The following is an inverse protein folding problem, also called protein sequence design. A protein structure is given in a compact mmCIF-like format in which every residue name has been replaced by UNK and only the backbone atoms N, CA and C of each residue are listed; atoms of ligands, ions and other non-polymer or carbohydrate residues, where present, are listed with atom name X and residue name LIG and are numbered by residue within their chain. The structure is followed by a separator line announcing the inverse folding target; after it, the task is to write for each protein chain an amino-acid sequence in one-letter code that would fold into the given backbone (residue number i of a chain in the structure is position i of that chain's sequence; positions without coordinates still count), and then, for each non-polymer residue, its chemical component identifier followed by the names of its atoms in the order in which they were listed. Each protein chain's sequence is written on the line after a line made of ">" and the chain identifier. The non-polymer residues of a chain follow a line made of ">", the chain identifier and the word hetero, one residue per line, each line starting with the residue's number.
data_IF_289198713744
#
_entry.id   IF_289198713744
#
_cell.length_a   1.000
_cell.length_b   1.000
_cell.length_c   1.000
_cell.angle_alpha   90.00
_cell.angle_beta   90.00
_cell.angle_gamma   90.00
#
_symmetry.space_group_name_H-M   'P 1'
#
loop_
_entity.id
_entity.type
_entity.pdbx_description
1 polymer ?
#
# COMPACT_ATOMS: atom_id res chain seq x y z
N UNK A 1 -17.03 12.14 -0.43
CA UNK A 1 -17.35 10.72 -1.00
C UNK A 1 -16.27 10.58 -2.19
N UNK A 2 -16.47 11.00 -3.62
CA UNK A 2 -16.14 10.86 -4.66
C UNK A 2 -14.14 11.04 -4.53
N UNK A 3 -13.49 11.54 -4.06
CA UNK A 3 -11.89 11.15 -3.60
C UNK A 3 -11.33 10.28 -3.40
N UNK A 4 -11.30 9.11 -2.40
CA UNK A 4 -11.50 8.15 -2.10
C UNK A 4 -12.03 6.85 -3.23
N UNK A 5 -13.04 7.11 -4.24
CA UNK A 5 -13.39 6.20 -5.07
C UNK A 5 -12.01 6.39 -6.07
N UNK A 6 -11.71 7.39 -6.60
CA UNK A 6 -10.93 7.76 -7.57
C UNK A 6 -9.79 7.41 -7.46
N UNK A 7 -9.37 7.49 -5.86
CA UNK A 7 -7.91 7.06 -5.66
C UNK A 7 -7.88 5.68 -5.60
N UNK A 8 -8.87 4.52 -4.71
CA UNK A 8 -9.33 2.97 -5.50
C UNK A 8 -9.01 2.68 -6.74
N UNK A 9 -9.88 3.14 -7.45
CA UNK A 9 -9.67 3.02 -8.94
C UNK A 9 -8.70 3.53 -9.55
N UNK A 10 -7.72 4.02 -9.43
CA UNK A 10 -6.57 4.20 -9.75
C UNK A 10 -5.63 3.39 -9.15
N UNK A 11 -5.51 3.05 -7.91
CA UNK A 11 -4.80 2.00 -7.51
C UNK A 11 -4.61 0.49 -8.07
N UNK A 12 -6.30 0.31 -8.55
CA UNK A 12 -6.70 -0.68 -9.54
C UNK A 12 -6.01 -0.55 -10.25
N UNK A 13 -6.36 -0.29 -11.32
CA UNK A 13 -5.41 0.69 -12.43
C UNK A 13 -4.43 0.22 -12.53
N UNK A 14 -3.38 1.12 -11.59
CA UNK A 14 -2.21 0.91 -11.45
C UNK A 14 -1.83 -1.11 -11.00
N UNK A 15 -2.75 -1.55 -10.27
CA UNK A 15 -2.40 -2.72 -9.91
C UNK A 15 -2.69 -3.76 -11.31
N UNK A 16 -3.33 -3.39 -12.18
CA UNK A 16 -3.81 -3.88 -13.54
C UNK A 16 -2.91 -4.34 -14.41
N UNK A 17 -1.83 -2.84 -14.56
CA UNK A 17 -1.29 -2.17 -15.23
C UNK A 17 0.07 -3.19 -15.32
N UNK A 18 0.53 -3.61 -13.58
CA UNK A 18 1.72 -3.70 -13.54
C UNK A 18 1.75 -5.27 -14.10
N UNK A 19 0.32 -5.71 -13.30
CA UNK A 19 0.19 -7.65 -13.51
C UNK A 19 0.53 -7.69 -14.57
N UNK A 20 -0.16 -6.70 -15.77
CA UNK A 20 -0.04 -7.08 -17.41
C UNK A 20 1.45 -7.55 -17.75
N UNK A 21 2.40 -6.19 -17.57
CA UNK A 21 3.88 -5.62 -17.70
C UNK A 21 4.54 -6.68 -16.99
N UNK A 22 4.50 -7.24 -15.69
CA UNK A 22 5.26 -8.10 -15.63
C UNK A 22 5.09 -9.75 -15.89
N UNK A 23 3.67 -9.90 -16.04
CA UNK A 23 3.44 -11.25 -17.35
C UNK A 23 3.63 -11.55 -18.89
N UNK A 24 4.03 -9.83 -19.39
CA UNK A 24 4.10 -9.80 -20.45
C UNK A 24 5.44 -10.02 -20.81
N UNK A 25 6.10 -9.65 -19.59
CA UNK A 25 7.76 -10.24 -19.89
C UNK A 25 8.21 -11.12 -18.96
N UNK A 26 7.72 -12.13 -18.37
CA UNK A 26 7.73 -13.08 -17.94
C UNK A 26 7.39 -14.10 -19.00
N UNK A 27 6.56 -14.26 -19.55
CA UNK A 27 5.95 -14.55 -21.17
C UNK A 27 7.25 -14.63 -22.08
N UNK A 28 8.12 -13.03 -21.89
CA UNK A 28 9.17 -13.86 -22.94
C UNK A 28 9.82 -14.01 -22.29
N UNK A 29 10.66 -14.35 -21.10
CA UNK A 29 11.62 -15.37 -20.39
C UNK A 29 11.16 -16.46 -21.00
N UNK A 30 9.86 -16.65 -20.42
CA UNK A 30 9.32 -18.53 -21.05
C UNK A 30 9.37 -18.98 -22.29
N UNK A 31 10.03 -17.55 -23.43
CA UNK A 31 9.83 -17.87 -24.83
C UNK A 31 8.60 -18.13 -25.91
N UNK A 32 7.71 -17.34 -24.86
CA UNK A 32 6.29 -17.11 -25.78
C UNK A 32 6.44 -15.95 -26.88
N UNK A 33 5.83 -16.55 -28.11
CA UNK A 33 5.30 -15.54 -29.00
C UNK A 33 4.72 -14.28 -28.58
N UNK A 34 4.51 -13.33 -29.42
CA UNK A 34 3.71 -12.04 -28.93
C UNK A 34 2.31 -12.24 -28.13
N UNK A 35 1.78 -12.89 -29.53
CA UNK A 35 0.14 -13.50 -28.89
C UNK A 35 0.35 -13.80 -27.55
N UNK A 36 0.90 -15.22 -27.13
CA UNK A 36 1.14 -15.95 -25.87
C UNK A 36 1.72 -14.89 -25.02
N UNK A 37 2.37 -14.06 -25.08
CA UNK A 37 2.26 -12.94 -24.43
C UNK A 37 1.40 -12.33 -24.16
N UNK A 38 0.79 -11.82 -24.56
CA UNK A 38 -0.73 -10.90 -24.64
C UNK A 38 -1.73 -11.81 -23.84
N UNK A 39 -1.79 -13.07 -24.23
CA UNK A 39 -2.72 -14.15 -23.44
C UNK A 39 -2.66 -14.19 -21.73
N UNK A 40 -1.15 -14.68 -21.53
CA UNK A 40 -0.38 -14.11 -20.72
C UNK A 40 -0.80 -13.46 -19.56
N UNK A 41 -0.40 -11.77 -20.33
CA UNK A 41 -1.07 -11.04 -19.32
C UNK A 41 -2.81 -10.59 -18.74
N UNK A 42 -3.32 -11.21 -19.96
CA UNK A 42 -4.08 -10.58 -19.56
C UNK A 42 -5.46 -12.22 -18.88
N UNK A 43 -4.34 -13.23 -18.58
CA UNK A 43 -4.40 -14.13 -17.60
C UNK A 43 -3.96 -13.57 -16.40
N UNK A 44 -3.58 -12.19 -16.35
CA UNK A 44 -2.79 -11.98 -14.96
C UNK A 44 -3.53 -10.97 -14.47
N UNK A 45 -3.88 -10.32 -15.59
CA UNK A 45 -5.12 -8.84 -15.24
C UNK A 45 -6.43 -10.14 -14.51
N UNK A 46 -6.88 -11.40 -15.15
CA UNK A 46 -8.00 -11.84 -14.64
C UNK A 46 -7.73 -12.35 -13.32
N UNK A 47 -6.93 -12.95 -12.70
CA UNK A 47 -6.60 -13.54 -11.44
C UNK A 47 -6.12 -12.52 -10.51
N UNK A 48 -5.74 -11.90 -11.14
CA UNK A 48 -5.88 -10.49 -9.90
C UNK A 48 -6.40 -10.19 -8.54
N UNK A 49 -5.69 -10.50 -7.73
CA UNK A 49 -6.55 -10.50 -5.97
C UNK A 49 -6.91 -8.70 -5.66
N UNK A 50 -8.14 -8.74 -5.90
CA UNK A 50 -8.15 -7.17 -5.54
C UNK A 50 -8.35 -6.80 -4.22
N UNK A 51 -9.57 -8.03 -3.88
CA UNK A 51 -9.53 -7.98 -2.06
C UNK A 51 -8.46 -7.24 -1.32
N UNK A 52 -6.94 -7.46 -1.17
CA UNK A 52 -6.32 -6.48 -0.65
C UNK A 52 -6.23 -5.11 -1.20
N UNK A 53 -6.97 -4.19 -2.48
CA UNK A 53 -6.43 -2.94 -2.27
C UNK A 53 -7.70 -2.52 -1.35
N UNK A 54 -8.63 -3.27 -1.45
CA UNK A 54 -9.86 -2.55 -0.82
C UNK A 54 -9.83 -2.39 0.86
N UNK A 55 -8.59 -2.04 1.29
CA UNK A 55 -8.75 -1.21 2.67
C UNK A 55 -9.67 -0.33 2.86
N UNK A 56 -9.83 -0.28 4.21
CA UNK A 56 -10.47 0.87 4.96
C UNK A 56 -9.41 1.74 4.75
N UNK A 57 -9.84 3.30 5.01
CA UNK A 57 -8.63 4.02 5.19
C UNK A 57 -8.90 4.15 6.61
N UNK A 58 -7.52 3.21 7.16
CA UNK A 58 -7.06 4.04 8.65
C UNK A 58 -7.28 5.14 8.91
N UNK A 59 -8.25 5.84 9.70
CA UNK A 59 -8.31 7.15 9.86
C UNK A 59 -6.56 7.85 10.19
N UNK A 60 -6.58 8.52 9.60
CA UNK A 60 -5.33 9.54 9.64
C UNK A 60 -4.90 9.52 11.08
N UNK A 61 -3.89 8.92 11.50
CA UNK A 61 -3.50 8.92 12.71
C UNK A 61 -3.03 10.66 12.91
N UNK A 62 -3.41 11.26 13.62
CA UNK A 62 -3.16 12.45 14.20
C UNK A 62 -1.87 12.73 14.10
N UNK A 63 -1.22 13.55 13.27
CA UNK A 63 -0.05 14.35 13.31
C UNK A 63 -0.24 15.07 14.32
N UNK A 64 -0.19 14.83 15.51
CA UNK A 64 0.44 15.67 16.89
C UNK A 64 1.12 16.47 16.43
N UNK A 65 0.93 17.85 16.25
CA UNK A 65 2.61 18.39 16.46
C UNK A 65 1.99 18.87 17.80
N UNK A 66 3.21 18.10 19.12
CA UNK A 66 3.52 18.50 20.22
C UNK A 66 4.92 18.82 20.23
N UNK A 67 5.04 20.20 18.73
CA UNK A 67 6.47 20.33 19.78
C UNK A 67 6.18 21.01 21.22
N UNK A 68 6.68 21.18 21.93
CA UNK A 68 7.65 21.77 23.23
C UNK A 68 6.19 21.72 24.24
N UNK A 69 6.04 21.00 25.22
CA UNK A 69 6.00 21.12 26.45
C UNK A 69 6.06 19.65 27.31
N UNK A 70 6.72 19.28 28.14
CA UNK A 70 6.92 18.96 29.21
C UNK A 70 7.97 18.27 29.87
N UNK A 71 9.32 18.87 29.76
CA UNK A 71 10.07 18.97 30.24
C UNK A 71 9.90 19.04 32.18
N UNK A 72 9.61 18.08 32.75
CA UNK A 72 9.32 18.22 34.18
C UNK A 72 8.37 17.25 34.51
N UNK A 73 8.76 15.66 34.62
CA UNK A 73 9.01 14.82 35.99
C UNK A 73 10.09 13.80 35.97
N UNK A 74 11.06 13.66 36.03
CA UNK A 74 12.30 13.76 36.37
C UNK A 74 13.22 13.92 37.34
N UNK A 75 12.86 13.99 38.77
CA UNK A 75 13.54 13.92 39.71
C UNK A 75 12.72 15.05 40.63
N UNK A 76 12.47 14.69 41.56
CA UNK A 76 12.93 14.56 42.91
C UNK A 76 12.30 13.65 43.80
N UNK A 77 13.08 12.37 44.76
CA UNK A 77 12.99 11.63 45.22
C UNK A 77 12.62 11.64 46.79
N UNK A 78 11.59 10.89 47.28
CA UNK A 78 11.01 11.13 48.61
C UNK A 78 11.76 10.71 49.41
N UNK A 79 11.70 12.17 50.42
CA UNK A 79 12.12 12.16 51.74
C UNK A 79 12.29 11.00 52.76
N UNK A 80 13.80 10.95 53.58
CA UNK A 80 13.88 10.03 54.81
C UNK A 80 14.12 8.82 54.76
N UNK A 81 15.75 8.53 55.64
CA UNK A 81 15.78 7.13 56.46
C UNK A 81 17.00 7.65 56.88
N UNK A 82 17.78 8.15 57.88
CA UNK A 82 18.36 7.63 58.81
C UNK A 82 19.34 8.31 60.12
#
# INVERSE_FOLDING_TARGET
>A
MKNRDLRLAEEIRSACLRAALEAYEDGGLRGLCAEGRWEYALEAIRSLALVPLLKPDEPEGGQGRTSLAEEAYAGDFMTQGE
#
